data_IF_697777423940
#
_entry.id   IF_697777423940
#
_cell.length_a   1.000
_cell.length_b   1.000
_cell.length_c   1.000
_cell.angle_alpha   90.00
_cell.angle_beta   90.00
_cell.angle_gamma   90.00
#
_symmetry.space_group_name_H-M   'P 1'
#
loop_
_entity.id
_entity.type
_entity.pdbx_description
1 polymer ?
#
# COMPACT_ATOMS: atom_id res chain seq x y z
N UNK A 1 24.84 -22.60 -22.01
CA UNK A 1 24.20 -21.70 -21.85
C UNK A 1 22.68 -22.29 -21.45
N UNK A 2 22.43 -24.04 -21.35
CA UNK A 2 21.10 -24.33 -21.07
C UNK A 2 21.39 -24.05 -19.58
N UNK A 3 21.97 -24.70 -18.57
CA UNK A 3 22.39 -24.48 -17.01
C UNK A 3 22.31 -23.39 -16.56
N UNK A 4 22.19 -21.91 -17.19
CA UNK A 4 21.71 -20.97 -16.63
C UNK A 4 20.40 -20.33 -15.78
N UNK A 5 19.09 -21.50 -16.59
CA UNK A 5 17.99 -21.28 -16.26
C UNK A 5 17.61 -22.60 -15.67
N UNK A 6 18.30 -23.51 -15.07
CA UNK A 6 18.15 -24.71 -14.53
C UNK A 6 17.82 -24.09 -13.54
N UNK A 7 16.95 -23.77 -12.77
CA UNK A 7 16.70 -24.08 -11.07
C UNK A 7 16.43 -25.37 -10.59
N UNK A 8 17.60 -25.63 -9.80
CA UNK A 8 17.16 -26.99 -9.04
C UNK A 8 16.20 -26.44 -7.71
N UNK A 9 15.28 -26.65 -7.55
CA UNK A 9 14.07 -26.62 -6.82
C UNK A 9 13.68 -27.75 -5.74
N UNK A 10 14.59 -27.38 -4.57
CA UNK A 10 14.15 -28.59 -3.57
C UNK A 10 13.49 -28.28 -2.69
N UNK A 11 11.55 -28.55 -3.23
CA UNK A 11 10.43 -28.75 -2.74
C UNK A 11 10.12 -27.63 -1.27
N UNK A 12 11.20 -28.40 -0.40
CA UNK A 12 11.00 -27.91 1.24
C UNK A 12 11.59 -26.58 1.03
N UNK A 13 12.18 -25.97 0.32
CA UNK A 13 12.60 -24.22 0.35
C UNK A 13 11.80 -23.36 -1.01
N UNK A 14 10.45 -23.79 -1.46
CA UNK A 14 10.26 -23.45 -2.67
C UNK A 14 9.46 -22.31 -2.00
N UNK A 15 9.10 -21.94 -0.68
CA UNK A 15 8.13 -20.69 0.12
C UNK A 15 9.48 -19.65 -0.09
N UNK A 16 10.58 -19.90 -0.30
CA UNK A 16 11.58 -18.98 0.10
C UNK A 16 11.98 -18.39 -1.62
N UNK A 17 11.33 -19.49 -2.36
CA UNK A 17 11.59 -18.20 -3.92
C UNK A 17 10.71 -17.14 -4.44
N UNK A 18 9.72 -17.12 -3.64
CA UNK A 18 8.79 -15.78 -4.03
C UNK A 18 9.45 -14.27 -2.79
N UNK A 19 9.51 -14.63 -1.55
CA UNK A 19 10.81 -13.96 -1.36
C UNK A 19 11.98 -13.30 -1.84
N UNK A 20 12.79 -13.95 -2.42
CA UNK A 20 13.88 -14.04 -2.87
C UNK A 20 14.14 -13.08 -4.24
N UNK A 21 13.11 -13.29 -5.00
CA UNK A 21 12.40 -13.04 -6.64
C UNK A 21 12.28 -11.48 -5.59
N UNK A 22 11.13 -11.11 -5.02
CA UNK A 22 10.70 -9.72 -4.45
C UNK A 22 12.21 -8.81 -3.73
N UNK A 23 12.94 -9.83 -3.08
CA UNK A 23 14.27 -8.52 -2.39
C UNK A 23 15.26 -8.63 -4.10
N UNK A 24 15.32 -9.22 -4.76
CA UNK A 24 15.75 -9.36 -6.19
C UNK A 24 15.17 -7.92 -7.12
N UNK A 25 13.88 -7.63 -7.20
CA UNK A 25 13.05 -6.41 -7.35
C UNK A 25 13.44 -5.58 -6.98
N UNK A 26 13.53 -5.26 -5.62
CA UNK A 26 13.71 -4.23 -4.51
C UNK A 26 14.93 -3.64 -4.64
N UNK A 27 15.73 -4.39 -4.69
CA UNK A 27 17.41 -4.42 -5.19
C UNK A 27 17.33 -3.50 -6.39
N UNK A 28 17.17 -3.99 -7.28
CA UNK A 28 17.10 -3.13 -8.77
C UNK A 28 16.52 -1.80 -9.11
N UNK A 29 15.34 -1.57 -8.27
CA UNK A 29 14.72 -0.96 -7.59
C UNK A 29 15.41 0.51 -7.05
N UNK A 30 15.63 -0.04 -6.06
CA UNK A 30 16.63 0.50 -4.98
C UNK A 30 17.70 1.48 -5.86
N UNK A 31 18.88 0.54 -6.47
CA UNK A 31 19.58 0.88 -7.71
C UNK A 31 19.26 1.99 -8.33
N UNK A 32 17.99 1.52 -8.80
CA UNK A 32 17.31 2.46 -10.24
C UNK A 32 17.27 4.30 -9.84
N UNK A 33 16.66 3.70 -8.81
CA UNK A 33 16.53 5.22 -7.73
C UNK A 33 17.74 6.08 -6.95
N UNK A 34 19.15 4.97 -7.01
CA UNK A 34 20.40 6.09 -6.56
C UNK A 34 21.05 6.54 -7.76
N UNK A 35 20.85 5.66 -8.54
CA UNK A 35 21.75 6.59 -9.85
C UNK A 35 20.62 7.50 -10.41
N UNK A 36 19.33 7.63 -10.40
CA UNK A 36 18.70 8.82 -10.62
C UNK A 36 19.00 9.98 -9.80
N UNK A 37 18.78 9.97 -8.44
CA UNK A 37 19.33 10.99 -7.66
C UNK A 37 20.71 11.37 -7.62
N UNK A 38 21.55 10.37 -8.04
CA UNK A 38 23.12 10.68 -8.11
C UNK A 38 23.41 11.75 -9.34
N UNK A 39 22.49 10.90 -10.16
CA UNK A 39 22.79 11.90 -12.07
C UNK A 39 21.92 13.53 -12.12
N UNK A 40 20.85 13.34 -11.12
CA UNK A 40 20.23 14.86 -11.01
C UNK A 40 20.98 15.74 -9.84
N UNK A 41 21.58 15.16 -8.62
CA UNK A 41 22.47 15.68 -8.21
C UNK A 41 23.70 16.75 -8.64
N UNK A 42 24.67 15.63 -9.63
CA UNK A 42 25.83 16.38 -10.01
C UNK A 42 25.05 17.27 -11.49
N UNK A 43 24.05 16.65 -11.69
CA UNK A 43 23.45 17.87 -12.88
C UNK A 43 23.41 19.18 -12.09
N UNK A 44 22.54 19.17 -10.60
CA UNK A 44 22.46 20.02 -10.22
C UNK A 44 23.12 21.47 -9.31
N UNK A 45 24.49 20.44 -9.20
CA UNK A 45 25.75 20.50 -8.29
C UNK A 45 25.28 20.53 -6.92
N UNK A 46 24.46 20.38 -6.65
CA UNK A 46 23.77 20.21 -5.50
C UNK A 46 24.34 18.77 -4.32
N UNK A 47 24.66 18.96 -3.20
CA UNK A 47 25.19 18.05 -2.49
C UNK A 47 24.03 16.63 -2.32
N UNK A 48 24.65 14.87 -2.95
CA UNK A 48 24.04 13.92 -2.90
C UNK A 48 22.87 13.81 -1.73
N UNK A 49 23.35 13.69 -1.00
CA UNK A 49 22.72 14.39 0.43
C UNK A 49 22.82 15.08 1.34
N UNK A 50 21.61 16.19 1.09
CA UNK A 50 22.00 17.18 2.25
C UNK A 50 20.72 16.95 3.69
N UNK A 51 21.67 16.16 4.72
CA UNK A 51 21.66 15.87 5.81
C UNK A 51 20.85 16.63 6.69
N UNK A 52 21.33 18.23 6.01
CA UNK A 52 20.68 19.19 6.99
C UNK A 52 19.50 19.81 6.50
N UNK A 53 18.85 19.53 5.74
CA UNK A 53 17.70 20.03 5.27
C UNK A 53 16.88 18.05 5.44
N UNK A 54 16.82 17.12 5.93
CA UNK A 54 16.63 15.98 6.52
C UNK A 54 14.92 16.15 7.51
N UNK A 55 13.87 16.60 6.79
CA UNK A 55 12.83 16.40 7.57
C UNK A 55 12.14 15.57 7.49
N UNK A 56 11.55 14.52 8.63
CA UNK A 56 10.92 13.53 8.67
C UNK A 56 9.50 13.65 8.20
N UNK A 57 8.81 14.95 8.52
CA UNK A 57 7.70 15.57 8.01
C UNK A 57 8.01 16.76 7.78
N UNK A 58 6.93 17.13 6.33
CA UNK A 58 7.00 18.21 5.86
C UNK A 58 6.08 19.15 6.57
N UNK A 59 6.50 20.78 6.52
CA UNK A 59 6.44 21.51 6.71
C UNK A 59 4.74 22.06 7.58
N UNK A 60 4.11 21.52 6.06
CA UNK A 60 2.45 21.64 6.28
C UNK A 60 1.79 20.32 6.50
N UNK A 61 2.44 19.34 6.95
CA UNK A 61 1.86 17.90 6.50
C UNK A 61 0.55 18.10 7.50
N UNK A 62 -0.98 17.73 7.26
CA UNK A 62 -1.96 17.38 7.10
C UNK A 62 -2.70 16.09 8.26
N UNK A 63 -2.11 16.90 9.83
CA UNK A 63 -2.11 16.48 10.88
C UNK A 63 -3.73 15.35 11.06
N UNK A 64 -4.60 16.00 10.06
CA UNK A 64 -6.07 14.72 10.18
C UNK A 64 -6.34 14.01 9.77
N UNK A 65 -5.39 14.24 8.78
CA UNK A 65 -5.13 12.87 7.57
C UNK A 65 -4.16 11.70 8.32
N UNK A 66 -3.06 12.60 8.65
CA UNK A 66 -2.37 11.22 9.37
C UNK A 66 -2.58 10.51 10.52
N UNK A 67 -3.24 11.40 11.86
CA UNK A 67 -3.85 11.07 12.87
C UNK A 67 -4.94 10.45 12.40
N UNK A 68 -6.02 10.52 11.74
CA UNK A 68 -7.35 9.84 11.37
C UNK A 68 -7.25 8.53 10.66
N UNK A 69 -5.73 8.72 9.78
CA UNK A 69 -5.77 7.32 8.89
C UNK A 69 -5.63 6.05 9.89
N UNK A 70 -4.59 6.78 11.34
CA UNK A 70 -3.75 5.67 11.82
C UNK A 70 -5.51 5.57 12.96
N UNK A 71 -6.35 6.43 13.52
CA UNK A 71 -7.11 5.90 13.90
C UNK A 71 -8.06 4.78 13.52
N UNK A 72 -8.66 4.80 11.94
CA UNK A 72 -9.72 4.47 10.74
C UNK A 72 -8.85 3.21 11.19
N UNK A 73 -7.53 2.65 11.20
CA UNK A 73 -6.99 1.34 11.05
C UNK A 73 -6.90 0.50 12.58
N UNK A 74 -7.12 1.07 13.42
CA UNK A 74 -7.11 0.28 14.82
C UNK A 74 -9.10 0.08 14.53
N UNK A 75 -9.67 1.05 14.51
CA UNK A 75 -11.23 0.95 13.89
C UNK A 75 -11.54 0.08 13.23
N UNK A 76 -10.79 -0.04 12.22
CA UNK A 76 -10.79 -1.35 11.12
C UNK A 76 -11.14 -2.98 11.93
N UNK A 77 -9.48 -3.06 12.84
CA UNK A 77 -9.34 -4.35 13.31
C UNK A 77 -10.80 -4.40 14.68
N UNK A 78 -11.32 -3.24 15.12
CA UNK A 78 -12.21 -3.54 15.99
C UNK A 78 -13.61 -4.05 15.41
N UNK A 79 -13.47 -3.37 14.04
CA UNK A 79 -15.59 -3.15 13.02
C UNK A 79 -15.37 -4.73 12.64
N UNK A 80 -13.86 -5.48 12.67
CA UNK A 80 -13.90 -6.06 11.80
C UNK A 80 -14.69 -7.40 12.81
N UNK A 81 -13.85 -7.62 13.91
CA UNK A 81 -14.23 -8.45 14.34
C UNK A 81 -16.12 -8.13 15.64
N UNK A 82 -16.44 -7.44 15.51
CA UNK A 82 -17.66 -6.86 15.92
C UNK A 82 -18.87 -7.05 14.30
N UNK A 83 -19.05 -6.58 13.36
CA UNK A 83 -19.55 -6.74 11.80
C UNK A 83 -19.00 -7.36 10.99
N UNK A 84 -18.49 -8.15 10.94
CA UNK A 84 -17.26 -9.16 9.94
C UNK A 84 -16.73 -7.93 9.10
N UNK A 85 -16.27 -8.89 7.66
CA UNK A 85 -15.41 -8.12 6.96
C UNK A 85 -16.09 -7.39 5.93
N UNK A 86 -17.32 -7.27 5.41
CA UNK A 86 -18.57 -7.02 4.28
C UNK A 86 -18.64 -5.56 4.99
N UNK A 87 -19.48 -5.56 6.21
CA UNK A 87 -19.84 -4.45 6.59
C UNK A 87 -18.89 -3.59 7.54
N UNK A 88 -18.13 -4.42 7.71
CA UNK A 88 -16.81 -3.52 8.55
C UNK A 88 -15.83 -2.31 7.36
N UNK A 89 -16.03 -3.34 6.62
CA UNK A 89 -15.02 -2.88 5.18
C UNK A 89 -15.69 -1.96 4.29
N UNK A 90 -17.03 -1.84 4.51
CA UNK A 90 -17.97 -0.93 3.72
C UNK A 90 -17.79 0.70 4.51
N UNK A 91 -17.81 0.44 5.75
CA UNK A 91 -17.49 1.44 6.60
C UNK A 91 -16.52 2.40 6.54
N UNK A 92 -15.29 1.23 6.99
CA UNK A 92 -13.81 2.38 6.85
C UNK A 92 -13.63 2.43 5.80
N UNK A 93 -13.55 1.98 4.72
CA UNK A 93 -13.50 2.10 3.35
C UNK A 93 -14.01 3.51 3.11
N UNK A 94 -15.43 3.76 3.49
CA UNK A 94 -16.17 4.65 3.30
C UNK A 94 -15.63 6.36 3.77
N UNK A 95 -15.30 5.93 5.43
CA UNK A 95 -14.56 7.01 5.95
C UNK A 95 -13.32 7.38 5.55
N UNK A 96 -12.52 6.21 5.17
CA UNK A 96 -11.05 6.11 4.61
C UNK A 96 -11.14 7.34 3.61
N UNK A 97 -12.33 7.34 2.20
CA UNK A 97 -12.72 7.80 1.02
C UNK A 97 -12.82 8.71 1.52
N UNK A 98 -13.36 9.47 2.38
CA UNK A 98 -14.17 10.98 3.03
C UNK A 98 -12.97 11.68 3.36
N UNK A 99 -12.34 11.11 3.91
CA UNK A 99 -10.83 11.46 4.95
C UNK A 99 -9.77 11.81 4.34
N UNK A 100 -9.81 11.25 2.97
CA UNK A 100 -8.99 11.92 1.65
C UNK A 100 -9.76 12.68 1.03
N UNK A 101 -11.27 12.53 0.72
CA UNK A 101 -11.34 14.00 -0.31
C UNK A 101 -11.32 15.08 0.21
N UNK A 102 -10.96 15.73 -1.47
CA UNK A 102 -10.37 17.55 -1.27
C UNK A 102 -11.91 18.10 -1.05
N UNK A 103 -12.96 17.95 -1.65
CA UNK A 103 -14.56 18.42 -1.19
C UNK A 103 -15.41 17.52 -0.87
N UNK A 104 -15.86 18.00 0.45
CA UNK A 104 -17.11 17.03 1.14
C UNK A 104 -18.78 17.37 1.04
N UNK A 105 -18.69 17.79 -0.74
CA UNK A 105 -20.10 17.65 -0.65
C UNK A 105 -20.94 16.97 -1.41
N UNK A 106 -22.36 16.53 -0.87
CA UNK A 106 -23.04 16.13 -0.75
C UNK A 106 -23.26 14.43 -1.96
N UNK A 107 -22.22 14.89 -3.07
CA UNK A 107 -22.19 13.89 -4.43
C UNK A 107 -21.21 13.49 -4.15
N UNK A 108 -19.95 14.03 -3.64
CA UNK A 108 -18.48 13.35 -3.32
C UNK A 108 -18.61 12.76 -2.51
N UNK A 109 -19.56 12.66 -1.50
CA UNK A 109 -19.49 11.55 -0.24
C UNK A 109 -20.40 10.17 -0.65
N UNK A 110 -21.50 10.56 -1.63
CA UNK A 110 -22.32 9.27 -2.13
C UNK A 110 -21.12 8.79 -3.00
N UNK A 111 -20.48 9.01 -3.78
CA UNK A 111 -19.53 8.78 -4.65
C UNK A 111 -18.13 7.95 -3.75
N UNK A 112 -17.76 8.19 -2.68
CA UNK A 112 -16.48 7.52 -1.78
C UNK A 112 -17.52 6.57 -1.35
N UNK A 113 -18.90 6.51 -0.92
CA UNK A 113 -19.69 5.26 -0.14
C UNK A 113 -19.54 4.32 -1.78
N UNK A 114 -20.36 4.86 -2.74
CA UNK A 114 -20.59 4.22 -3.80
C UNK A 114 -19.11 2.88 -4.61
N UNK A 115 -18.27 3.85 -4.12
CA UNK A 115 -16.65 3.10 -4.74
C UNK A 115 -16.53 2.06 -3.49
N UNK A 116 -16.82 2.39 -2.18
CA UNK A 116 -16.09 1.49 -1.39
C UNK A 116 -16.96 0.13 -0.93
N UNK A 117 -18.64 0.06 -1.43
CA UNK A 117 -18.90 -1.16 -1.58
C UNK A 117 -18.51 -1.77 -3.04
N UNK A 118 -18.59 -1.02 -4.07
CA UNK A 118 -17.52 -1.94 -5.03
C UNK A 118 -16.10 -2.74 -4.89
N UNK A 119 -15.10 -1.70 -4.29
CA UNK A 119 -14.06 -2.56 -3.69
C UNK A 119 -14.32 -3.57 -2.97
N UNK A 120 -15.18 -2.99 -2.03
CA UNK A 120 -15.13 -4.16 -0.68
C UNK A 120 -16.03 -5.28 -1.57
N UNK A 121 -16.85 -5.90 -2.36
CA UNK A 121 -17.07 -6.62 -3.12
C UNK A 121 -16.32 -7.37 -3.94
N UNK A 122 -15.74 -6.34 -4.83
CA UNK A 122 -14.51 -7.35 -5.67
C UNK A 122 -13.16 -7.86 -4.68
N UNK A 123 -13.29 -7.14 -3.52
CA UNK A 123 -12.29 -7.88 -2.67
C UNK A 123 -12.58 -9.29 -2.14
N UNK A 124 -13.93 -9.43 -1.86
CA UNK A 124 -14.80 -10.56 -1.05
C UNK A 124 -14.41 -11.48 -2.28
N UNK A 125 -14.92 -10.98 -3.74
CA UNK A 125 -14.99 -12.32 -4.74
C UNK A 125 -13.49 -12.88 -5.28
N UNK A 126 -12.43 -11.71 -5.04
CA UNK A 126 -11.09 -12.21 -5.59
C UNK A 126 -10.74 -13.00 -4.24
N UNK A 127 -10.94 -12.53 -2.97
CA UNK A 127 -10.75 -13.60 -2.21
C UNK A 127 -11.96 -14.84 -1.74
N UNK A 128 -12.42 -14.63 -1.61
CA UNK A 128 -13.47 -16.37 -1.78
C UNK A 128 -13.68 -16.97 -2.97
N UNK A 129 -13.67 -16.32 -4.04
CA UNK A 129 -13.80 -17.24 -5.08
C UNK A 129 -12.49 -17.76 -6.22
N UNK A 130 -11.50 -16.57 -6.58
CA UNK A 130 -9.90 -16.73 -6.97
C UNK A 130 -8.96 -17.46 -5.65
N UNK A 131 -9.03 -16.84 -4.61
CA UNK A 131 -7.95 -17.31 -3.47
C UNK A 131 -8.59 -18.46 -2.57
N UNK A 132 -10.09 -19.02 -2.39
CA UNK A 132 -10.57 -19.63 -1.59
C UNK A 132 -10.16 -19.21 -0.43
N UNK A 133 -9.80 -17.87 -0.12
CA UNK A 133 -9.78 -17.60 1.26
C UNK A 133 -11.01 -16.96 1.92
N UNK A 134 -11.38 -17.88 2.91
CA UNK A 134 -12.53 -17.15 3.78
C UNK A 134 -11.61 -15.89 5.12
N UNK A 135 -12.68 -15.07 4.64
CA UNK A 135 -12.67 -13.91 5.21
C UNK A 135 -13.92 -13.62 6.15
N UNK A 136 -13.09 -12.92 7.49
CA UNK A 136 -14.23 -13.07 9.33
C UNK A 136 -15.48 -12.26 8.56
#
# INVERSE_FOLDING_TARGET
MSDLFKINITYSQSHLIMPRIILGVLMILAVVIFIQEYLKARKAKKPFMNIKQWRFFAKDYDKVKLFGSIGLLFAYIVLLNLIGFIAGSIIIASLFNILYAEKKDKKSIAICIGISIIETMVLWFIFGYIFEITLP
#
